data_IF_122951297947
#
_entry.id   IF_122951297947
#
_cell.length_a   1.000
_cell.length_b   1.000
_cell.length_c   1.000
_cell.angle_alpha   90.00
_cell.angle_beta   90.00
_cell.angle_gamma   90.00
#
_symmetry.space_group_name_H-M   'P 1'
#
loop_
_entity.id
_entity.type
_entity.pdbx_description
1 polymer ?
#
# COMPACT_ATOMS: atom_id res chain seq x y z
N UNK A 1 21.15 17.32 10.36
CA UNK A 1 20.79 16.38 11.28
C UNK A 1 21.77 15.16 11.15
N UNK A 2 21.75 14.69 12.54
CA UNK A 2 23.05 13.82 13.19
C UNK A 2 23.19 12.76 12.38
N UNK A 3 23.90 11.83 11.94
CA UNK A 3 24.03 10.75 11.27
C UNK A 3 23.12 9.33 11.99
N UNK A 4 23.06 9.39 13.17
CA UNK A 4 22.17 8.53 13.93
C UNK A 4 20.44 9.02 13.87
N UNK A 5 20.10 10.18 13.86
CA UNK A 5 18.89 10.39 13.53
C UNK A 5 18.08 10.19 11.68
N UNK A 6 19.53 10.48 11.10
CA UNK A 6 19.26 10.23 9.58
C UNK A 6 19.05 8.56 9.66
N UNK A 7 19.50 7.42 10.09
CA UNK A 7 19.46 6.71 9.98
C UNK A 7 18.47 5.69 10.97
N UNK A 8 17.79 6.31 12.05
CA UNK A 8 16.45 5.69 12.82
C UNK A 8 15.53 6.04 11.91
N UNK A 9 15.30 7.57 11.04
CA UNK A 9 14.24 7.85 10.05
C UNK A 9 14.73 7.17 8.80
N UNK A 10 15.14 6.66 8.38
CA UNK A 10 15.23 5.75 7.27
C UNK A 10 14.91 4.16 7.78
N UNK A 11 15.24 3.40 8.91
CA UNK A 11 14.39 2.05 9.42
C UNK A 11 13.09 2.45 9.70
N UNK A 12 12.94 3.73 10.61
CA UNK A 12 11.38 3.68 10.72
C UNK A 12 10.31 3.68 9.57
N UNK A 13 11.32 4.58 7.89
CA UNK A 13 10.55 4.39 6.79
C UNK A 13 10.36 2.71 6.30
N UNK A 14 11.46 2.14 6.52
CA UNK A 14 11.48 0.66 5.59
C UNK A 14 10.24 0.03 6.49
N UNK A 15 9.85 0.03 8.06
CA UNK A 15 9.65 -0.29 8.89
C UNK A 15 7.97 0.01 8.46
N UNK A 16 7.34 1.43 8.16
CA UNK A 16 6.32 1.73 7.26
C UNK A 16 5.74 1.24 6.44
N UNK A 17 6.89 1.23 5.17
CA UNK A 17 6.91 0.69 4.21
C UNK A 17 5.99 -1.34 4.26
N UNK A 18 7.57 -1.15 4.55
CA UNK A 18 6.72 -2.73 4.94
C UNK A 18 5.39 -3.37 5.59
N UNK A 19 4.84 -2.17 6.37
CA UNK A 19 3.22 -2.20 7.25
C UNK A 19 2.62 -1.81 6.49
N UNK A 20 2.58 -0.85 5.43
CA UNK A 20 1.82 -0.62 4.21
C UNK A 20 2.05 -1.24 3.22
N UNK A 21 2.64 -2.18 2.09
CA UNK A 21 3.46 -3.30 1.60
C UNK A 21 2.06 -4.32 1.90
N UNK A 22 2.38 -4.69 3.13
CA UNK A 22 1.67 -6.04 3.59
C UNK A 22 -0.02 -5.76 3.40
N UNK A 23 -0.16 -4.59 4.05
CA UNK A 23 -1.84 -4.20 3.91
C UNK A 23 -2.10 -3.83 2.82
N UNK A 24 -1.48 -3.74 1.61
CA UNK A 24 -2.05 -3.72 0.49
C UNK A 24 -2.42 -5.27 -0.26
N UNK A 25 -1.16 -5.65 0.26
CA UNK A 25 -1.51 -7.57 -0.15
C UNK A 25 -2.19 -7.91 0.18
N UNK A 26 -2.66 -8.02 1.52
CA UNK A 26 -3.40 -8.64 2.30
C UNK A 26 -5.15 -8.15 1.92
N UNK A 27 -4.94 -6.82 1.78
CA UNK A 27 -6.38 -6.35 1.04
C UNK A 27 -6.33 -6.14 -0.09
N UNK A 28 -5.98 -6.74 -1.32
CA UNK A 28 -6.03 -7.59 -2.47
C UNK A 28 -6.59 -8.75 -2.39
N UNK A 29 -6.08 -9.77 -1.31
CA UNK A 29 -6.23 -10.95 -1.10
C UNK A 29 -7.54 -11.10 -0.52
N UNK A 30 -8.03 -10.10 0.72
CA UNK A 30 -8.95 -10.38 1.64
C UNK A 30 -10.74 -9.76 0.45
N UNK A 31 -10.34 -9.22 -0.91
CA UNK A 31 -11.00 -8.74 -1.52
C UNK A 31 -11.82 -9.47 -2.47
N UNK A 32 -10.60 -10.36 -3.23
CA UNK A 32 -10.64 -11.39 -3.87
C UNK A 32 -11.98 -12.46 -3.55
N UNK A 33 -11.47 -12.75 -1.91
CA UNK A 33 -12.12 -13.89 -1.10
C UNK A 33 -12.99 -13.70 -1.28
N UNK A 34 -13.80 -11.93 -0.98
CA UNK A 34 -14.91 -11.68 -1.03
C UNK A 34 -15.97 -11.86 -2.03
N UNK A 35 -15.11 -10.95 -3.03
CA UNK A 35 -16.28 -10.67 -4.31
C UNK A 35 -16.13 -12.42 -5.12
N UNK A 36 -15.30 -13.26 -5.18
CA UNK A 36 -14.64 -14.47 -6.08
C UNK A 36 -15.48 -15.40 -5.04
N UNK A 37 -15.33 -15.32 -4.20
CA UNK A 37 -15.28 -16.55 -2.89
C UNK A 37 -14.63 -17.75 -2.71
N UNK A 38 -13.19 -17.30 -3.59
CA UNK A 38 -12.09 -18.57 -3.44
C UNK A 38 -10.90 -17.77 -2.74
N UNK A 39 -11.12 -18.31 -1.50
CA UNK A 39 -9.86 -17.28 -0.35
C UNK A 39 -8.46 -18.17 -1.35
N UNK A 40 -8.15 -19.09 -1.11
CA UNK A 40 -6.80 -19.94 -1.79
C UNK A 40 -6.68 -19.45 -3.15
N UNK A 41 -7.25 -19.45 -4.12
CA UNK A 41 -7.04 -19.36 -5.68
C UNK A 41 -6.72 -17.74 -5.04
N UNK A 42 -7.42 -16.90 -4.62
CA UNK A 42 -6.71 -15.16 -4.44
C UNK A 42 -5.79 -15.41 -4.02
N UNK A 43 -5.70 -16.03 -2.65
CA UNK A 43 -4.46 -15.63 -2.08
C UNK A 43 -3.05 -16.08 -3.08
N UNK A 44 -3.11 -16.92 -3.52
CA UNK A 44 -2.17 -17.68 -4.59
C UNK A 44 -1.91 -16.88 -5.86
N UNK A 45 -2.82 -16.11 -6.40
CA UNK A 45 -2.52 -15.56 -7.78
C UNK A 45 -2.06 -14.20 -7.27
N UNK A 46 -2.18 -13.65 -5.95
CA UNK A 46 -1.41 -12.16 -5.61
C UNK A 46 -0.89 -12.16 -5.00
N UNK A 47 -0.31 -13.96 -3.91
CA UNK A 47 1.33 -13.79 -3.82
C UNK A 47 2.11 -14.14 -4.67
N UNK A 48 1.81 -15.19 -5.77
CA UNK A 48 2.46 -15.44 -6.72
C UNK A 48 3.03 -14.27 -7.74
N UNK A 49 1.69 -13.79 -8.14
CA UNK A 49 2.27 -12.72 -9.17
C UNK A 49 2.81 -11.39 -8.75
N UNK A 50 2.91 -10.83 -6.87
CA UNK A 50 3.80 -10.25 -6.39
C UNK A 50 5.25 -10.22 -6.12
N UNK A 51 5.33 -11.62 -5.55
CA UNK A 51 5.93 -12.56 -5.67
C UNK A 51 7.30 -12.48 -6.35
N UNK A 52 6.69 -12.46 -7.60
CA UNK A 52 7.51 -12.64 -9.15
C UNK A 52 7.89 -11.15 -9.30
N UNK A 53 6.67 -10.24 -9.41
CA UNK A 53 7.30 -8.42 -9.54
C UNK A 53 7.90 -7.80 -8.61
N UNK A 54 7.83 -8.38 -7.50
CA UNK A 54 9.05 -7.81 -6.29
C UNK A 54 10.41 -8.29 -6.97
N UNK A 55 10.50 -9.71 -7.03
CA UNK A 55 11.89 -9.83 -7.67
C UNK A 55 12.38 -9.10 -9.24
N UNK A 56 11.39 -8.86 -10.25
CA UNK A 56 11.65 -8.32 -11.07
C UNK A 56 11.68 -6.77 -10.78
N UNK A 57 10.91 -6.13 -9.74
CA UNK A 57 11.43 -4.56 -9.29
C UNK A 57 12.51 -4.34 -8.84
N UNK A 58 13.00 -5.87 -7.76
CA UNK A 58 14.52 -4.82 -7.48
C UNK A 58 15.38 -5.15 -8.48
N UNK A 59 15.40 -6.05 -9.60
CA UNK A 59 16.46 -5.80 -10.84
C UNK A 59 16.77 -4.37 -11.79
N UNK A 60 14.79 -3.73 -12.16
CA UNK A 60 14.77 -2.67 -12.34
C UNK A 60 14.89 -1.47 -11.77
N UNK A 61 15.10 -1.42 -10.13
CA UNK A 61 15.92 -0.59 -9.05
C UNK A 61 16.80 -0.49 -9.40
N UNK A 62 17.82 -1.24 -9.88
CA UNK A 62 19.29 -0.71 -10.52
C UNK A 62 19.84 0.71 -11.28
N UNK A 63 19.25 1.13 -11.98
CA UNK A 63 19.65 2.22 -12.52
C UNK A 63 19.38 3.23 -11.87
N UNK A 64 17.89 2.87 -10.99
CA UNK A 64 17.48 4.47 -10.01
C UNK A 64 18.67 4.42 -9.17
N UNK A 65 19.33 3.56 -8.68
CA UNK A 65 20.08 3.36 -7.47
C UNK A 65 21.21 5.07 -7.23
N UNK A 66 21.43 5.62 -8.58
CA UNK A 66 21.81 6.71 -8.73
C UNK A 66 21.10 8.11 -8.25
N UNK A 67 19.84 7.75 -8.59
CA UNK A 67 19.30 8.54 -7.86
C UNK A 67 18.44 8.45 -6.62
N UNK A 68 18.64 7.26 -5.70
CA UNK A 68 18.34 6.51 -4.71
C UNK A 68 17.06 7.46 -3.61
N UNK A 69 17.74 8.46 -3.42
CA UNK A 69 16.67 9.99 -2.63
C UNK A 69 15.44 9.92 -3.62
N UNK A 70 15.54 10.36 -4.57
CA UNK A 70 14.70 10.91 -5.18
C UNK A 70 13.67 9.52 -5.57
N UNK A 71 14.33 8.84 -5.93
CA UNK A 71 13.85 7.12 -6.90
C UNK A 71 12.66 6.81 -5.73
N UNK A 72 13.64 6.25 -4.22
CA UNK A 72 12.50 5.86 -3.09
C UNK A 72 11.41 6.95 -2.62
N UNK A 73 11.28 8.47 -2.94
CA UNK A 73 10.63 8.94 -2.73
C UNK A 73 9.06 9.08 -3.87
N UNK A 74 9.79 8.67 -4.92
CA UNK A 74 8.76 8.50 -6.10
C UNK A 74 7.95 7.12 -6.14
N UNK A 75 8.68 5.98 -5.44
CA UNK A 75 8.33 5.00 -5.43
C UNK A 75 7.28 5.16 -4.17
N UNK A 76 7.08 5.93 -3.28
CA UNK A 76 6.46 6.01 -1.71
C UNK A 76 5.32 6.33 -2.64
N UNK A 77 5.65 7.67 -2.91
CA UNK A 77 4.38 8.57 -3.64
C UNK A 77 3.32 7.37 -4.58
N UNK A 78 3.84 6.93 -5.34
CA UNK A 78 3.35 5.98 -6.25
C UNK A 78 2.56 4.57 -5.48
N UNK A 79 3.38 4.45 -4.85
CA UNK A 79 2.79 2.86 -3.68
C UNK A 79 1.60 3.55 -2.92
N UNK A 80 2.20 5.07 -2.81
CA UNK A 80 0.24 5.61 -1.60
C UNK A 80 -1.12 5.90 -2.24
N UNK A 81 -0.48 6.02 -3.82
CA UNK A 81 -2.22 6.85 -4.35
C UNK A 81 -2.16 5.17 -4.86
N UNK A 82 -1.46 4.11 -5.27
CA UNK A 82 -1.96 3.08 -6.16
C UNK A 82 -2.37 2.12 -5.18
N UNK A 83 -1.55 1.93 -3.99
CA UNK A 83 -1.98 1.22 -3.20
C UNK A 83 -3.06 1.52 -2.59
N UNK A 84 -3.06 2.86 -1.96
CA UNK A 84 -4.43 3.21 -1.43
C UNK A 84 -5.89 3.28 -2.43
N UNK A 85 -6.06 3.26 -3.62
CA UNK A 85 -6.83 3.40 -4.65
C UNK A 85 -7.37 2.32 -4.83
N UNK A 86 -6.38 0.98 -4.85
CA UNK A 86 -6.03 -0.53 -5.13
C UNK A 86 -7.84 -1.39 -4.97
N UNK A 87 -8.40 -1.11 -3.56
CA UNK A 87 -9.30 -1.85 -3.13
C UNK A 87 -10.67 -0.89 -4.11
N UNK A 88 -10.56 0.54 -4.29
CA UNK A 88 -11.60 0.93 -4.87
C UNK A 88 -11.44 0.76 -6.49
N UNK A 89 -10.19 0.63 -7.07
CA UNK A 89 -10.51 0.49 -8.34
C UNK A 89 -10.62 -0.85 -8.56
N UNK A 90 -10.26 -2.14 -7.60
CA UNK A 90 -10.30 -3.53 -7.56
C UNK A 90 -12.84 -3.48 -7.66
N UNK A 91 -13.62 -2.96 -6.84
CA UNK A 91 -14.47 -2.95 -6.15
C UNK A 91 -15.05 -2.43 -8.05
N UNK A 92 -14.75 -0.75 -8.43
CA UNK A 92 -15.26 -0.43 -9.90
C UNK A 92 -15.10 -1.61 -10.99
N UNK A 93 -13.87 -2.38 -11.25
CA UNK A 93 -13.76 -3.57 -12.13
C UNK A 93 -14.52 -4.37 -11.76
N UNK A 94 -15.25 -4.88 -10.81
CA UNK A 94 -16.27 -5.98 -10.56
C UNK A 94 -17.03 -5.09 -11.09
N UNK A 95 -17.57 -4.22 -10.17
CA UNK A 95 -19.10 -3.68 -10.61
C UNK A 95 -19.46 -3.27 -12.02
N UNK A 96 -18.42 -2.76 -12.45
CA UNK A 96 -18.85 -2.25 -14.11
C UNK A 96 -18.55 -2.68 -15.03
N UNK A 97 -17.30 -3.11 -14.97
CA UNK A 97 -16.38 -3.85 -16.61
C UNK A 97 -16.62 -5.44 -16.24
N UNK A 98 -17.00 -6.33 -15.38
CA UNK A 98 -17.01 -7.48 -14.83
C UNK A 98 -15.48 -8.01 -15.22
N UNK A 99 -14.49 -7.03 -14.70
CA UNK A 99 -13.41 -7.89 -15.34
C UNK A 99 -11.97 -7.38 -14.13
N UNK A 100 -13.22 -8.33 -13.04
CA UNK A 100 -11.58 -8.17 -11.80
C UNK A 100 -10.72 -8.84 -11.69
N UNK A 101 -10.34 -10.19 -12.18
CA UNK A 101 -9.09 -10.76 -12.39
C UNK A 101 -8.15 -10.38 -12.99
N UNK A 102 -8.34 -9.82 -14.46
CA UNK A 102 -7.19 -8.97 -14.72
C UNK A 102 -6.69 -7.96 -14.21
N UNK A 103 -8.09 -7.11 -13.63
CA UNK A 103 -7.04 -5.66 -12.67
C UNK A 103 -6.81 -6.27 -11.55
N UNK A 104 -6.94 -6.95 -10.66
CA UNK A 104 -5.87 -7.45 -10.02
C UNK A 104 -4.85 -8.19 -10.30
N UNK A 105 -4.88 -8.71 -11.11
CA UNK A 105 -2.97 -9.12 -11.64
C UNK A 105 -2.46 -7.95 -11.98
N UNK A 106 -2.70 -7.10 -12.96
CA UNK A 106 -2.50 -5.82 -13.12
C UNK A 106 -1.82 -4.96 -12.21
N UNK A 107 -2.92 -4.60 -10.92
CA UNK A 107 -2.52 -4.04 -9.30
C UNK A 107 -1.63 -4.79 -8.96
N UNK A 108 -1.60 -6.56 -8.99
CA UNK A 108 -1.06 -6.67 -8.48
C UNK A 108 0.61 -6.86 -8.79
N UNK A 109 0.90 -7.25 -9.64
CA UNK A 109 2.05 -6.59 -10.70
C UNK A 109 2.42 -5.07 -10.33
N UNK A 110 2.29 -4.42 -10.31
CA UNK A 110 2.63 -2.94 -10.54
C UNK A 110 2.54 -2.80 -8.86
N UNK A 111 2.17 -2.82 -7.57
CA UNK A 111 2.03 -2.80 -6.62
C UNK A 111 3.43 -3.79 -6.42
N UNK A 112 3.57 -5.10 -6.26
CA UNK A 112 4.54 -5.88 -6.39
C UNK A 112 6.12 -5.27 -7.27
N UNK A 113 6.21 -4.65 -8.20
CA UNK A 113 6.95 -3.96 -8.96
C UNK A 113 7.59 -3.00 -8.10
N UNK A 114 6.78 -2.00 -7.47
CA UNK A 114 7.34 -0.97 -6.60
C UNK A 114 7.83 -1.52 -5.35
N UNK A 115 7.17 -1.94 -4.55
CA UNK A 115 7.53 -2.67 -3.08
C UNK A 115 8.82 -3.34 -3.43
N UNK A 116 9.01 -4.48 -4.46
CA UNK A 116 10.25 -5.22 -5.03
C UNK A 116 11.61 -4.08 -5.36
N UNK A 117 11.06 -2.58 -5.66
CA UNK A 117 12.18 -1.75 -5.93
C UNK A 117 12.60 -0.98 -4.81
N UNK A 118 11.77 -1.30 -3.37
CA UNK A 118 12.46 -0.75 -2.29
C UNK A 118 13.75 -1.39 -1.44
N UNK A 119 13.94 -2.24 -1.51
CA UNK A 119 15.07 -2.80 -0.50
C UNK A 119 16.23 -2.43 -0.86
N UNK A 120 16.12 -2.51 -2.71
CA UNK A 120 17.98 -2.35 -3.58
C UNK A 120 18.42 -0.57 -2.72
N UNK A 121 17.20 0.10 -3.12
CA UNK A 121 17.29 1.86 -2.82
C UNK A 121 17.33 2.04 -1.73
N UNK A 122 16.75 1.47 -0.68
CA UNK A 122 17.24 1.65 0.82
C UNK A 122 17.83 1.17 1.75
N UNK A 123 18.59 0.23 0.87
CA UNK A 123 20.09 -0.19 1.35
C UNK A 123 21.02 0.78 0.80
N UNK A 124 21.28 1.67 -0.83
CA UNK A 124 21.92 2.43 -0.97
C UNK A 124 21.59 3.65 -0.11
N UNK A 125 20.40 3.93 0.50
CA UNK A 125 20.22 5.10 1.33
C UNK A 125 21.15 4.77 2.67
N UNK A 126 20.91 3.58 3.15
CA UNK A 126 21.60 3.15 4.69
C UNK A 126 22.89 3.21 4.36
N UNK A 127 23.40 2.68 3.56
CA UNK A 127 24.86 2.82 2.69
C UNK A 127 25.70 4.56 2.93
N UNK A 128 24.84 5.15 1.99
CA UNK A 128 25.02 6.44 2.07
C UNK A 128 25.17 7.35 3.31
N UNK A 129 24.57 6.83 4.44
CA UNK A 129 24.35 7.49 5.64
C UNK A 129 25.58 7.01 6.48
N UNK A 130 25.50 5.49 6.82
CA UNK A 130 26.66 5.02 7.43
C UNK A 130 26.90 3.72 6.61
N UNK A 131 28.76 4.00 6.30
CA UNK A 131 29.17 2.74 5.88
C UNK A 131 29.17 1.69 6.71
N UNK A 132 28.57 0.52 6.54
CA UNK A 132 28.68 -0.82 7.53
C UNK A 132 28.95 -2.02 6.78
N UNK A 133 28.90 -2.87 6.99
CA UNK A 133 29.27 -4.08 6.55
C UNK A 133 28.15 -4.50 5.98
N UNK A 134 27.96 -5.07 4.49
CA UNK A 134 26.93 -5.69 3.91
C UNK A 134 25.97 -6.70 4.62
N UNK A 135 26.53 -7.51 4.76
CA UNK A 135 25.79 -8.14 5.63
C UNK A 135 24.64 -7.18 7.17
N UNK A 136 25.11 -6.69 8.20
CA UNK A 136 24.90 -5.80 8.50
C UNK A 136 23.46 -5.19 8.30
N UNK A 137 23.90 -4.42 7.24
CA UNK A 137 23.04 -3.69 6.70
C UNK A 137 21.92 -4.53 6.17
N UNK A 138 21.69 -5.16 5.33
CA UNK A 138 20.85 -6.55 5.18
C UNK A 138 19.81 -6.32 6.32
N UNK A 139 20.97 -7.13 7.21
CA UNK A 139 20.14 -7.70 8.89
C UNK A 139 19.02 -6.24 9.67
N UNK A 140 19.72 -5.29 9.26
CA UNK A 140 19.22 -3.94 10.50
C UNK A 140 17.82 -3.97 9.31
N UNK A 141 18.06 -4.02 7.87
CA UNK A 141 16.74 -3.65 6.55
C UNK A 141 16.07 -4.72 6.96
N UNK A 142 15.96 -6.02 7.11
CA UNK A 142 15.11 -7.32 7.24
C UNK A 142 14.57 -7.33 8.58
N UNK A 143 15.13 -6.94 9.53
CA UNK A 143 14.84 -6.76 10.65
C UNK A 143 13.46 -5.70 10.97
N UNK A 144 13.69 -4.97 10.43
CA UNK A 144 12.72 -3.28 10.37
C UNK A 144 11.74 -4.12 9.55
N UNK A 145 12.00 -4.64 8.16
CA UNK A 145 10.88 -5.03 7.37
C UNK A 145 10.29 -6.11 8.29
N UNK A 146 10.30 -7.07 8.59
CA UNK A 146 9.77 -7.98 8.99
C UNK A 146 9.01 -7.64 10.42
N UNK A 147 9.45 -6.62 11.17
CA UNK A 147 8.54 -6.03 12.29
C UNK A 147 7.50 -4.92 11.80
N UNK A 148 7.55 -4.88 10.67
CA UNK A 148 6.70 -3.79 9.60
C UNK A 148 5.88 -4.76 8.66
N UNK A 149 6.28 -5.42 8.70
CA UNK A 149 5.52 -6.84 7.88
C UNK A 149 4.70 -7.40 8.95
N UNK A 150 5.27 -7.78 9.76
CA UNK A 150 4.20 -8.09 10.99
C UNK A 150 3.04 -7.50 11.56
N UNK A 151 3.40 -6.36 11.79
CA UNK A 151 2.21 -5.04 12.65
C UNK A 151 1.58 -4.75 11.54
N UNK A 152 2.08 -4.37 10.39
CA UNK A 152 1.05 -3.84 9.61
C UNK A 152 -0.06 -5.47 8.64
N UNK A 153 0.59 -6.77 9.13
CA UNK A 153 -0.46 -7.92 8.77
C UNK A 153 -1.41 -8.36 9.74
N UNK A 154 -1.28 -7.79 11.08
CA UNK A 154 -2.29 -8.01 12.29
C UNK A 154 -2.80 -6.35 12.16
N UNK A 155 -2.58 -5.66 11.77
CA UNK A 155 -3.21 -4.47 11.75
C UNK A 155 -4.53 -4.53 10.69
N UNK A 156 -3.92 -4.94 9.67
CA UNK A 156 -5.11 -5.50 8.44
C UNK A 156 -6.32 -5.90 8.84
N UNK A 157 -6.10 -6.96 9.59
CA UNK A 157 -7.73 -7.88 9.84
C UNK A 157 -8.43 -7.66 11.34
N UNK A 158 -7.43 -7.01 11.85
CA UNK A 158 -7.78 -6.88 13.72
C UNK A 158 -8.20 -5.42 13.81
N UNK A 159 -7.56 -4.47 12.96
CA UNK A 159 -7.42 -2.85 13.62
C UNK A 159 -8.35 -2.36 12.06
N UNK A 160 -7.57 -2.55 11.26
CA UNK A 160 -8.27 -1.10 9.31
C UNK A 160 -9.64 -1.98 9.38
N UNK A 161 -9.51 -3.53 9.26
CA UNK A 161 -11.02 -4.09 8.75
C UNK A 161 -11.90 -3.67 9.89
N UNK A 162 -12.21 -3.72 10.62
CA UNK A 162 -13.02 -3.66 11.76
C UNK A 162 -13.19 -2.25 11.70
N UNK A 163 -12.53 -1.29 11.97
CA UNK A 163 -12.61 -0.04 12.56
C UNK A 163 -13.13 0.96 11.13
N UNK A 164 -12.27 0.90 9.99
CA UNK A 164 -12.63 1.46 8.65
C UNK A 164 -13.11 0.93 7.81
N UNK A 165 -12.99 -0.50 7.47
CA UNK A 165 -13.62 -1.33 6.31
C UNK A 165 -12.19 -1.42 5.40
N UNK A 166 -12.76 -2.36 4.27
CA UNK A 166 -11.18 -2.60 3.50
C UNK A 166 -11.15 -1.22 2.62
N UNK A 167 -12.19 -0.35 2.16
CA UNK A 167 -11.85 0.84 1.08
C UNK A 167 -10.74 1.87 2.22
N UNK A 168 -11.47 2.33 3.33
CA UNK A 168 -11.37 3.43 3.93
C UNK A 168 -9.78 2.68 4.74
N UNK A 169 -9.85 1.89 4.88
CA UNK A 169 -8.41 0.80 5.60
C UNK A 169 -7.62 1.25 4.84
N UNK A 170 -7.60 0.86 3.39
CA UNK A 170 -6.48 1.16 2.09
C UNK A 170 -6.23 2.28 1.98
N UNK A 171 -7.18 3.60 1.88
CA UNK A 171 -7.11 4.77 1.31
C UNK A 171 -6.33 5.44 2.63
N UNK A 172 -6.73 5.15 4.05
CA UNK A 172 -5.95 5.74 5.20
C UNK A 172 -4.18 5.26 5.08
N UNK A 173 -4.22 3.57 4.45
CA UNK A 173 -2.36 3.25 5.22
C UNK A 173 -2.38 4.41 3.69
N UNK A 174 -2.80 4.38 2.93
CA UNK A 174 -2.28 5.32 1.55
C UNK A 174 -1.62 6.36 1.78
N UNK A 175 -2.74 7.02 2.47
CA UNK A 175 -2.19 8.67 3.27
C UNK A 175 -0.80 8.63 4.10
N UNK A 176 -1.36 7.68 4.86
CA UNK A 176 0.13 7.62 6.25
C UNK A 176 1.71 7.04 4.95
N UNK A 177 1.65 6.55 4.32
CA UNK A 177 2.52 5.92 3.41
C UNK A 177 2.90 7.49 2.60
N UNK A 178 2.00 7.91 2.14
CA UNK A 178 2.55 9.28 1.50
C UNK A 178 3.31 10.61 2.24
N UNK A 179 2.19 10.45 3.72
CA UNK A 179 2.98 11.45 4.55
C UNK A 179 4.41 10.86 5.35
N UNK A 180 4.78 9.72 5.27
CA UNK A 180 5.98 9.46 5.51
C UNK A 180 6.95 9.58 4.64
N UNK A 181 6.95 9.15 3.68
CA UNK A 181 8.10 9.76 2.04
C UNK A 181 7.68 10.89 1.61
N UNK A 182 6.67 12.09 1.91
CA UNK A 182 7.04 13.41 2.00
C UNK A 182 7.77 13.58 3.28
N UNK A 183 7.82 13.34 4.57
CA UNK A 183 8.59 13.65 5.61
C UNK A 183 9.82 13.42 5.53
N UNK A 184 10.62 11.83 4.76
CA UNK A 184 11.98 11.72 4.42
C UNK A 184 12.47 12.96 3.42
N UNK A 185 11.49 13.18 2.32
CA UNK A 185 11.84 13.93 1.21
C UNK A 185 12.10 15.23 1.96
N UNK A 186 11.50 15.74 3.21
CA UNK A 186 11.82 17.20 3.82
C UNK A 186 12.56 16.89 5.07
N UNK A 187 13.35 15.87 4.80
CA UNK A 187 14.18 16.05 6.60
C UNK A 187 15.37 15.00 6.58
N UNK A 188 15.28 14.10 5.50
CA UNK A 188 16.61 13.06 5.46
C UNK A 188 17.13 13.65 4.32
N UNK A 189 16.15 13.24 3.17
CA UNK A 189 16.84 13.76 1.53
C UNK A 189 16.69 15.50 1.27
N UNK A 190 16.44 16.16 2.23
CA UNK A 190 15.95 18.00 2.02
C UNK A 190 16.94 18.40 1.08
N UNK A 191 18.17 18.42 1.85
CA UNK A 191 19.78 19.19 1.35
C UNK A 191 20.56 18.17 0.15
N UNK A 192 19.90 16.97 0.07
CA UNK A 192 20.74 16.26 -1.12
C UNK A 192 19.82 16.23 -2.19
N UNK A 193 18.94 16.77 -2.30
CA UNK A 193 18.30 16.79 -3.85
C UNK A 193 18.00 18.37 -4.24
N UNK A 194 17.87 18.00 -5.21
CA UNK A 194 17.44 19.45 -6.06
C UNK A 194 16.93 20.58 -6.34
N UNK A 195 17.06 21.69 -5.73
CA UNK A 195 15.57 22.02 -4.88
C UNK A 195 14.40 21.89 -6.20
N UNK A 196 14.60 21.97 -7.35
CA UNK A 196 13.61 21.38 -8.50
C UNK A 196 12.79 20.37 -7.83
N UNK A 197 14.08 18.67 -7.79
CA UNK A 197 13.52 17.87 -7.82
C UNK A 197 12.48 17.97 -6.50
N UNK A 198 13.58 18.41 -5.10
CA UNK A 198 12.64 18.43 -3.80
C UNK A 198 11.38 19.06 -3.71
N UNK A 199 10.90 19.84 -4.86
CA UNK A 199 9.78 20.72 -4.81
C UNK A 199 8.39 19.67 -5.57
N UNK A 200 9.12 19.18 -6.51
CA UNK A 200 7.99 18.05 -7.49
C UNK A 200 7.71 16.94 -6.78
N UNK A 201 8.66 16.68 -6.00
CA UNK A 201 8.63 15.39 -4.77
C UNK A 201 7.43 15.83 -3.82
N UNK A 202 7.86 16.97 -3.28
CA UNK A 202 6.67 17.38 -2.26
C UNK A 202 5.62 17.89 -2.46
N UNK A 203 5.18 18.55 -3.40
CA UNK A 203 4.19 18.72 -4.46
C UNK A 203 3.26 17.92 -4.55
N UNK A 204 3.89 16.23 -4.93
CA UNK A 204 3.41 14.92 -5.51
C UNK A 204 2.78 14.41 -4.13
N UNK A 205 3.66 14.37 -3.52
CA UNK A 205 2.94 13.85 -1.93
C UNK A 205 1.91 14.51 -1.47
N UNK A 206 1.94 15.75 -1.51
CA UNK A 206 0.47 16.84 -0.99
C UNK A 206 -0.34 16.35 -1.88
N UNK A 207 0.08 16.61 -2.94
CA UNK A 207 -1.26 16.24 -3.44
C UNK A 207 -1.99 14.42 -4.03
N UNK A 208 -0.85 14.09 -4.04
CA UNK A 208 -1.49 12.05 -3.43
C UNK A 208 -2.26 12.28 -2.72
N UNK A 209 -1.64 13.12 -1.08
CA UNK A 209 -2.23 12.86 0.17
C UNK A 209 -4.02 13.33 0.23
N UNK A 210 -3.98 14.42 -0.58
CA UNK A 210 -5.65 15.17 -0.77
C UNK A 210 -6.47 14.48 -1.29
N UNK A 211 -5.59 13.99 -2.82
CA UNK A 211 -6.54 12.63 -3.73
C UNK A 211 -7.12 11.54 -2.39
N UNK A 212 -6.08 10.70 -1.77
CA UNK A 212 -6.44 9.97 -1.01
C UNK A 212 -7.42 10.62 0.48
N UNK A 213 -7.38 11.37 1.12
CA UNK A 213 -8.15 12.21 1.95
C UNK A 213 -9.48 12.91 1.35
N UNK A 214 -9.40 13.20 -0.05
CA UNK A 214 -10.92 13.25 -0.37
C UNK A 214 -11.65 12.43 -1.18
N UNK A 215 -10.88 11.45 -1.29
CA UNK A 215 -11.21 10.27 -1.66
C UNK A 215 -11.96 9.13 -0.23
N UNK A 216 -11.26 9.53 0.26
CA UNK A 216 -11.53 8.94 1.66
C UNK A 216 -13.13 9.30 2.55
N UNK A 217 -13.23 10.77 2.09
CA UNK A 217 -14.15 11.70 2.89
C UNK A 217 -15.59 11.05 1.89
N UNK A 218 -15.61 10.87 0.95
CA UNK A 218 -16.91 10.44 -0.33
C UNK A 218 -16.32 8.88 -0.26
N UNK A 219 -15.79 8.61 0.19
CA UNK A 219 -15.75 6.91 0.45
C UNK A 219 -16.99 5.91 1.31
N UNK A 220 -17.94 6.69 2.49
CA UNK A 220 -18.91 6.31 2.87
C UNK A 220 -20.02 6.20 2.11
N UNK A 221 -20.19 7.44 0.74
CA UNK A 221 -21.29 7.22 -0.05
C UNK A 221 -21.00 5.70 -0.70
N UNK A 222 -19.75 5.58 -1.67
CA UNK A 222 -19.28 4.83 -2.60
C UNK A 222 -19.53 3.12 -1.37
N UNK A 223 -19.16 2.98 -0.58
CA UNK A 223 -19.17 1.76 -0.12
C UNK A 223 -20.71 1.59 0.70
N UNK A 224 -21.63 2.11 0.69
CA UNK A 224 -23.10 2.08 0.51
C UNK A 224 -23.60 1.43 -0.65
N UNK A 225 -23.43 2.44 -2.09
CA UNK A 225 -23.43 2.14 -3.69
C UNK A 225 -23.04 0.57 -3.83
N UNK A 226 -21.80 0.22 -3.60
CA UNK A 226 -21.22 -0.74 -3.77
C UNK A 226 -21.73 -2.03 -3.44
N UNK A 227 -21.85 -1.73 -1.94
CA UNK A 227 -22.62 -2.73 -0.98
C UNK A 227 -23.83 -3.29 -1.84
N UNK A 228 -24.63 -1.93 -1.80
CA UNK A 228 -26.17 -2.58 -2.67
C UNK A 228 -25.70 -3.34 -4.37
N UNK A 229 -24.82 -2.90 -4.92
CA UNK A 229 -24.88 -2.74 -6.38
C UNK A 229 -24.11 -4.61 -6.56
N UNK A 230 -23.94 -5.37 -5.13
CA UNK A 230 -23.89 -6.70 -4.68
C UNK A 230 -24.75 -7.22 -4.32
N UNK A 231 -26.24 -7.07 -3.81
CA UNK A 231 -26.90 -7.51 -3.81
C UNK A 231 -28.12 -7.31 -4.92
N UNK A 232 -29.22 -8.51 -4.91
CA UNK A 232 -30.20 -8.59 -6.44
C UNK A 232 -31.40 -7.59 -5.88
N UNK A 233 -31.32 -7.91 -4.52
CA UNK A 233 -33.06 -6.69 -3.92
C UNK A 233 -31.90 -5.70 -2.59
N UNK A 234 -32.54 -4.83 -2.49
CA UNK A 234 -32.14 -3.75 -1.63
C UNK A 234 -32.04 -4.34 -0.16
N UNK A 235 -30.77 -3.93 0.27
CA UNK A 235 -30.69 -4.24 1.75
C UNK A 235 -31.51 -3.50 2.73
N UNK A 236 -32.68 -4.26 3.20
CA UNK A 236 -33.03 -3.24 4.06
C UNK A 236 -32.68 -3.18 5.42
N UNK A 237 -31.71 -3.85 6.36
CA UNK A 237 -31.11 -4.43 7.57
C UNK A 237 -30.13 -5.15 6.85
N UNK A 238 -29.00 -4.64 7.41
CA UNK A 238 -27.44 -5.09 7.54
C UNK A 238 -26.84 -5.46 8.96
N UNK A 239 -26.89 -6.45 9.67
CA UNK A 239 -26.13 -6.58 10.83
C UNK A 239 -25.09 -7.60 10.70
N UNK A 240 -23.55 -6.86 11.68
CA UNK A 240 -22.63 -7.10 11.80
C UNK A 240 -21.95 -7.50 12.51
N UNK A 241 -21.90 -9.14 13.03
CA UNK A 241 -21.00 -9.61 14.03
C UNK A 241 -20.00 -9.67 13.69
N UNK A 242 -18.63 -10.32 14.79
CA UNK A 242 -17.29 -10.33 14.68
C UNK A 242 -17.24 -10.92 13.25
N UNK A 243 -17.67 -12.33 13.33
CA UNK A 243 -17.49 -13.65 12.30
C UNK A 243 -18.22 -13.12 11.37
N UNK A 244 -19.16 -12.63 11.06
CA UNK A 244 -20.69 -12.61 9.49
C UNK A 244 -21.14 -11.47 9.26
N UNK A 245 -21.18 -10.96 8.24
CA UNK A 245 -22.13 -9.94 8.29
C UNK A 245 -24.23 -10.43 7.20
N UNK A 246 -25.02 -10.48 8.24
CA UNK A 246 -25.91 -10.89 8.20
C UNK A 246 -26.76 -10.18 7.24
N UNK A 247 -27.20 -10.17 5.82
CA UNK A 247 -28.03 -8.84 5.37
C UNK A 247 -29.22 -9.70 5.11
N UNK A 248 -30.60 -8.54 5.24
CA UNK A 248 -31.83 -9.24 4.66
C UNK A 248 -32.09 -8.15 3.75
N UNK A 249 -32.01 -9.29 2.56
CA UNK A 249 -32.58 -8.12 1.26
C UNK A 249 -34.03 -8.04 1.82
N UNK A 250 -34.71 -6.95 0.75
CA UNK A 250 -35.87 -6.51 0.54
C UNK A 250 -36.57 -7.79 -0.23
N UNK A 251 -36.82 -8.60 0.11
CA UNK A 251 -38.13 -10.39 -0.57
C UNK A 251 -39.30 -9.07 -0.78
N UNK A 252 -39.04 -8.20 -2.49
CA UNK A 252 -40.71 -8.37 -2.77
C UNK A 252 -41.23 -9.21 -3.59
N UNK A 253 -41.86 -10.10 -3.38
CA UNK A 253 -43.09 -10.93 -3.81
C UNK A 253 -43.96 -10.23 -5.31
#
# INVERSE_FOLDING_TARGET
MNQRLARIAVLAAVFVCAACGLVYELALVALGSYLIGDTVGQASIVLSVMVFAMGVGALLAKPLQRRAEAAFAGIEIALALLGGLSVLLLYAAFAWLSLYIPVLVVIALVLGLLIGAEIPLLMVLLQRIRRQDAGSAVADLFAADYVGALLGGLAFPFVLLPVFGQIRGALLVGALNAIVGLGLVLTVFGKKLARHTRTILSVGAIAVTVVLVTTFALAGRFELSARQALYADPVVHAERTPYQVTTLPATTR
#
